data_IF_341521313974
#
_entry.id   IF_341521313974
#
_cell.length_a   1.000
_cell.length_b   1.000
_cell.length_c   1.000
_cell.angle_alpha   90.00
_cell.angle_beta   90.00
_cell.angle_gamma   90.00
#
_symmetry.space_group_name_H-M   'P 1'
#
loop_
_entity.id
_entity.type
_entity.pdbx_description
1 polymer ?
#
# COMPACT_ATOMS: atom_id res chain seq x y z
N UNK A 1 -11.19 -16.94 10.84
CA UNK A 1 -10.08 -15.44 10.82
C UNK A 1 -8.49 -15.71 10.58
N UNK A 2 -8.74 -14.86 9.49
CA UNK A 2 -7.19 -14.97 8.75
C UNK A 2 -6.63 -13.94 9.02
N UNK A 3 -5.25 -13.39 9.21
CA UNK A 3 -4.67 -11.88 9.20
C UNK A 3 -3.83 -12.00 8.47
N UNK A 4 -4.17 -11.08 6.90
CA UNK A 4 -3.46 -11.57 5.97
C UNK A 4 -1.87 -10.63 5.83
N UNK A 5 -2.42 -9.44 6.71
CA UNK A 5 -1.28 -8.28 6.29
C UNK A 5 -0.43 -8.77 7.64
N UNK A 6 0.70 -8.60 7.55
CA UNK A 6 1.93 -8.28 8.14
C UNK A 6 1.55 -7.28 9.25
N UNK A 7 1.31 -7.65 10.78
CA UNK A 7 1.06 -6.04 11.65
C UNK A 7 2.78 -5.11 11.54
N UNK A 8 2.15 -4.32 11.63
CA UNK A 8 3.26 -3.07 11.40
C UNK A 8 3.45 -2.12 12.87
N UNK A 9 4.44 -2.41 13.27
CA UNK A 9 4.69 -1.61 14.28
C UNK A 9 5.77 0.02 13.90
N UNK A 10 4.57 0.85 14.43
CA UNK A 10 5.51 2.18 13.95
C UNK A 10 5.24 3.28 15.55
N UNK A 11 6.45 3.27 16.24
CA UNK A 11 6.49 3.91 17.17
C UNK A 11 5.26 2.90 18.72
N UNK A 12 4.61 3.56 18.73
CA UNK A 12 3.86 2.72 20.21
C UNK A 12 2.22 2.93 19.67
N UNK A 13 2.74 2.32 18.62
CA UNK A 13 0.79 1.94 17.61
C UNK A 13 1.11 0.83 17.05
N UNK A 14 0.30 -0.10 17.23
CA UNK A 14 0.29 -1.95 16.62
C UNK A 14 -0.71 -1.05 15.04
N UNK A 15 -0.38 -1.85 13.92
CA UNK A 15 -1.77 -1.62 13.07
C UNK A 15 -1.97 -3.15 12.72
N UNK A 16 -2.94 -3.23 12.72
CA UNK A 16 -3.77 -4.67 12.06
C UNK A 16 -4.34 -4.72 10.95
N UNK A 17 -4.69 -5.64 9.88
CA UNK A 17 -5.20 -5.53 8.96
C UNK A 17 -5.94 -6.59 8.57
N UNK A 18 -6.79 -6.68 8.28
CA UNK A 18 -7.63 -8.29 7.71
C UNK A 18 -8.20 -8.60 6.95
N UNK A 19 -8.09 -9.17 6.30
CA UNK A 19 -8.94 -9.45 4.75
C UNK A 19 -10.11 -9.52 5.06
N UNK A 20 -10.92 -9.65 6.12
CA UNK A 20 -12.50 -9.87 6.56
C UNK A 20 -12.67 -8.05 6.18
N UNK A 21 -12.50 -7.21 6.33
CA UNK A 21 -12.97 -5.69 6.52
C UNK A 21 -12.12 -4.90 7.17
N UNK A 22 -11.46 -5.44 8.22
CA UNK A 22 -11.29 -4.12 9.67
C UNK A 22 -9.76 -4.25 9.66
N UNK A 23 -9.87 -3.00 9.39
CA UNK A 23 -8.43 -2.51 9.91
C UNK A 23 -8.18 -1.29 11.17
N UNK A 24 -7.36 -1.77 12.53
CA UNK A 24 -7.39 -1.14 13.20
C UNK A 24 -6.54 -0.74 14.08
N UNK A 25 -6.45 0.20 14.97
CA UNK A 25 -4.77 0.78 15.64
C UNK A 25 -4.99 0.24 17.34
N UNK A 26 -3.95 -0.55 17.80
CA UNK A 26 -4.18 -0.52 18.58
C UNK A 26 -2.78 0.45 19.39
N UNK A 27 -2.68 0.74 20.52
CA UNK A 27 -2.06 1.44 21.63
C UNK A 27 -0.91 0.24 21.91
N UNK A 28 0.63 0.27 21.56
CA UNK A 28 1.47 -0.63 22.24
C UNK A 28 1.64 -0.87 23.69
N UNK A 29 1.36 0.00 24.59
CA UNK A 29 2.01 0.47 26.02
C UNK A 29 0.49 0.27 26.35
N UNK A 30 -0.89 0.02 26.17
CA UNK A 30 -1.58 -0.50 26.53
C UNK A 30 -2.43 -1.43 26.52
N UNK A 31 -2.16 -1.65 24.95
CA UNK A 31 -2.86 -3.04 24.29
C UNK A 31 -4.84 -2.30 23.89
N UNK A 32 -4.64 -1.15 24.25
CA UNK A 32 -6.35 -0.45 24.05
C UNK A 32 -6.17 -0.03 22.41
N UNK A 33 -7.22 -0.17 21.85
CA UNK A 33 -7.87 0.34 20.57
C UNK A 33 -7.99 1.41 20.15
N UNK A 34 -6.92 2.10 19.78
CA UNK A 34 -7.27 3.77 18.92
C UNK A 34 -8.40 4.07 18.47
N UNK A 35 -8.34 3.28 16.95
CA UNK A 35 -9.53 3.22 16.34
C UNK A 35 -9.55 1.92 15.37
N UNK A 36 -10.88 1.86 15.16
CA UNK A 36 -10.92 0.70 14.21
C UNK A 36 -11.79 1.33 12.40
N UNK A 37 -11.75 0.94 11.67
CA UNK A 37 -12.44 1.54 10.43
C UNK A 37 -12.58 -0.23 9.48
N UNK A 38 -13.59 0.03 8.59
CA UNK A 38 -13.69 -0.59 7.71
C UNK A 38 -13.37 -0.85 6.65
N UNK A 39 -12.18 -1.38 6.51
CA UNK A 39 -10.94 -1.30 5.66
C UNK A 39 -10.02 -2.81 5.71
N UNK A 40 -10.48 -3.11 4.04
CA UNK A 40 -10.47 -4.61 3.67
C UNK A 40 -9.14 -4.44 3.30
N UNK A 41 -7.61 -5.19 4.00
CA UNK A 41 -6.91 -4.87 2.98
C UNK A 41 -5.60 -6.10 3.41
N UNK A 42 -4.92 -6.68 2.02
CA UNK A 42 -3.87 -7.98 2.96
C UNK A 42 -2.44 -7.63 2.38
N UNK A 43 -2.55 -6.33 2.06
CA UNK A 43 -0.78 -5.49 2.04
C UNK A 43 -0.39 -4.85 3.05
N UNK A 44 0.65 -5.11 3.60
CA UNK A 44 1.28 -4.13 4.92
C UNK A 44 0.96 -2.94 4.75
N UNK A 45 0.40 -2.31 5.41
CA UNK A 45 0.07 -0.70 5.56
C UNK A 45 1.56 -0.28 5.83
N UNK A 46 1.82 1.40 5.39
CA UNK A 46 2.95 2.03 5.73
C UNK A 46 2.48 3.48 6.34
N UNK A 47 3.19 3.03 7.37
CA UNK A 47 3.44 4.05 9.10
C UNK A 47 4.31 5.15 8.65
N UNK A 48 3.91 6.61 8.23
CA UNK A 48 4.97 7.50 8.16
C UNK A 48 4.53 9.21 8.58
N UNK A 49 5.30 9.77 9.81
CA UNK A 49 5.29 10.66 9.98
C UNK A 49 3.35 11.12 11.17
N UNK A 50 2.44 11.41 10.64
CA UNK A 50 1.15 11.53 11.36
C UNK A 50 0.28 10.98 10.95
N UNK A 51 0.94 10.04 9.35
CA UNK A 51 -0.35 9.29 8.76
C UNK A 51 0.26 7.42 8.38
N UNK A 52 -1.15 7.24 8.12
CA UNK A 52 -0.82 5.70 7.63
C UNK A 52 -1.33 5.65 6.23
N UNK A 53 -0.58 5.03 5.84
CA UNK A 53 -0.95 4.38 3.68
C UNK A 53 -1.81 3.00 3.32
N UNK A 54 -2.81 2.81 3.03
CA UNK A 54 -3.21 1.61 3.14
C UNK A 54 -3.48 1.11 1.67
N UNK A 55 -3.12 0.26 0.96
CA UNK A 55 -3.82 -0.31 -0.19
C UNK A 55 -5.10 -1.31 0.34
N UNK A 56 -6.07 -1.61 -0.59
CA UNK A 56 -6.99 -1.82 -0.01
C UNK A 56 -7.27 -3.11 -1.05
N UNK A 57 -7.92 -4.61 -0.46
CA UNK A 57 -8.80 -5.24 -1.70
C UNK A 57 -9.32 -4.45 -2.90
N UNK A 58 -10.28 -3.16 -2.93
CA UNK A 58 -10.65 -2.89 -3.70
C UNK A 58 -9.89 -2.25 -5.18
N UNK A 59 -8.59 -2.12 -4.32
CA UNK A 59 -7.38 -1.60 -5.04
C UNK A 59 -7.48 0.14 -4.92
N UNK A 60 -7.86 0.27 -3.79
CA UNK A 60 -7.17 2.38 -3.47
C UNK A 60 -6.63 2.44 -2.42
N UNK A 61 -5.87 3.25 -2.40
CA UNK A 61 -4.90 4.12 -1.89
C UNK A 61 -5.36 4.69 -1.10
N UNK A 62 -5.48 4.54 -0.11
CA UNK A 62 -5.85 5.39 1.61
C UNK A 62 -4.64 6.04 1.95
N UNK A 63 -4.91 7.74 2.73
CA UNK A 63 -3.92 7.82 3.74
C UNK A 63 -5.01 8.36 5.00
N UNK A 64 -4.73 7.86 5.77
CA UNK A 64 -5.20 7.59 7.35
C UNK A 64 -4.94 8.74 8.50
N UNK A 65 -4.94 9.54 9.09
CA UNK A 65 -4.85 10.27 10.34
C UNK A 65 -4.20 8.95 11.39
N UNK A 66 -2.81 8.77 11.45
CA UNK A 66 -2.10 7.95 12.53
C UNK A 66 -3.31 7.52 13.46
N UNK A 67 -3.42 8.75 14.42
CA UNK A 67 -4.13 8.59 15.85
C UNK A 67 -5.65 8.59 16.28
N UNK A 68 -6.14 8.75 14.87
CA UNK A 68 -7.84 8.44 14.85
C UNK A 68 -8.65 8.10 13.49
N UNK A 69 -7.45 7.49 12.77
CA UNK A 69 -7.85 6.80 11.63
C UNK A 69 -9.11 7.76 10.49
N UNK A 70 -9.01 8.93 10.52
CA UNK A 70 -9.70 9.79 9.88
C UNK A 70 -9.11 9.23 8.21
N UNK A 71 -9.82 9.57 6.95
CA UNK A 71 -9.07 9.47 5.91
C UNK A 71 -9.31 10.88 5.19
N UNK A 72 -7.53 11.23 4.80
CA UNK A 72 -7.25 12.26 4.19
C UNK A 72 -7.52 12.35 3.09
N UNK A 73 -7.38 11.59 2.34
CA UNK A 73 -7.61 11.34 0.61
C UNK A 73 -8.01 9.90 0.40
N UNK A 74 -8.25 9.59 -0.56
CA UNK A 74 -8.46 8.40 -1.48
C UNK A 74 -8.12 8.38 -2.88
N UNK A 75 -7.09 7.83 -3.48
CA UNK A 75 -6.73 7.45 -4.36
C UNK A 75 -7.47 5.73 -5.34
N UNK A 76 -8.08 5.66 -6.28
CA UNK A 76 -8.50 4.77 -7.17
C UNK A 76 -7.15 4.30 -8.41
N UNK A 77 -6.53 3.18 -7.54
CA UNK A 77 -5.72 3.09 -8.71
C UNK A 77 -6.41 2.09 -9.85
N UNK A 78 -6.05 1.66 -10.71
CA UNK A 78 -6.73 1.35 -11.94
C UNK A 78 -6.65 -0.58 -11.84
N UNK A 79 -7.60 -0.79 -11.71
CA UNK A 79 -8.29 -2.24 -11.14
C UNK A 79 -8.37 -3.24 -12.39
N UNK A 80 -8.50 -3.13 -13.72
CA UNK A 80 -8.19 -3.86 -14.98
C UNK A 80 -7.66 -3.20 -16.06
N UNK A 81 -6.94 -4.22 -16.78
CA UNK A 81 -6.37 -3.88 -17.88
C UNK A 81 -6.77 -3.60 -19.06
N UNK A 82 -8.25 -3.99 -19.33
CA UNK A 82 -9.54 -3.28 -19.95
C UNK A 82 -11.19 -3.02 -19.41
N UNK A 83 -11.10 -1.80 -18.77
CA UNK A 83 -11.64 -0.55 -17.83
C UNK A 83 -12.85 -0.76 -18.27
N UNK A 84 -13.23 -0.83 -19.98
CA UNK A 84 -14.60 -0.73 -20.34
C UNK A 84 -15.17 -2.38 -20.34
N UNK A 85 -14.02 -3.48 -21.07
CA UNK A 85 -14.83 -4.42 -20.72
C UNK A 85 -14.60 -5.19 -19.40
N UNK A 86 -13.81 -4.29 -17.99
CA UNK A 86 -13.44 -5.40 -16.85
C UNK A 86 -12.94 -6.53 -16.70
N UNK A 87 -11.83 -6.67 -18.16
CA UNK A 87 -10.85 -7.22 -18.10
C UNK A 87 -9.17 -7.70 -17.81
N UNK A 88 -9.10 -8.29 -17.50
CA UNK A 88 -7.65 -8.66 -16.51
C UNK A 88 -7.40 -7.74 -15.78
N UNK A 89 -7.98 -8.58 -14.26
CA UNK A 89 -7.74 -7.58 -13.01
C UNK A 89 -6.34 -7.37 -12.64
N UNK A 90 -7.08 -6.58 -12.31
CA UNK A 90 -4.77 -5.68 -12.09
C UNK A 90 -5.02 -5.83 -10.33
N UNK A 91 -4.03 -6.98 -9.77
CA UNK A 91 -3.49 -6.49 -8.80
C UNK A 91 -2.22 -5.52 -8.02
N UNK A 92 -2.80 -4.60 -7.31
CA UNK A 92 -1.65 -3.75 -7.00
C UNK A 92 -0.62 -4.29 -5.69
N UNK A 93 0.45 -3.78 -5.51
CA UNK A 93 1.05 -4.54 -4.44
C UNK A 93 2.00 -3.21 -4.09
N UNK A 94 2.23 -3.12 -2.32
CA UNK A 94 3.03 -1.59 -2.13
C UNK A 94 1.83 -1.28 -0.73
N UNK A 95 1.74 0.46 -0.19
CA UNK A 95 2.39 1.14 -0.49
C UNK A 95 3.99 1.60 -0.51
N UNK A 96 4.92 1.59 -0.62
CA UNK A 96 6.61 2.17 0.00
C UNK A 96 6.42 3.63 0.13
N UNK A 97 6.70 4.18 0.72
CA UNK A 97 7.21 6.37 0.44
C UNK A 97 8.64 5.97 0.45
N UNK A 98 9.12 6.17 -0.43
CA UNK A 98 10.49 6.69 -0.99
C UNK A 98 10.62 7.90 -1.84
N UNK A 99 11.46 8.84 -1.45
CA UNK A 99 11.74 10.37 -2.16
C UNK A 99 10.68 11.05 -2.14
N UNK A 100 9.60 11.10 -1.36
CA UNK A 100 8.08 11.99 -1.46
C UNK A 100 7.07 11.07 -1.84
N UNK A 101 7.43 10.25 -2.61
CA UNK A 101 6.50 9.23 -3.57
C UNK A 101 6.36 8.01 -2.83
N UNK A 102 4.46 7.61 -2.35
CA UNK A 102 4.08 6.34 -2.77
C UNK A 102 4.42 5.76 -3.76
N UNK A 103 5.26 4.86 -4.04
CA UNK A 103 5.42 3.96 -5.01
C UNK A 103 4.83 2.53 -5.11
N UNK A 104 3.95 1.96 -6.01
CA UNK A 104 3.45 1.06 -6.03
C UNK A 104 4.13 -0.23 -6.91
N UNK A 105 3.68 -1.04 -7.25
CA UNK A 105 3.73 -2.22 -8.42
C UNK A 105 2.82 -2.88 -8.85
N UNK A 106 2.66 -3.40 -9.60
CA UNK A 106 1.42 -4.15 -10.18
C UNK A 106 1.80 -5.50 -10.93
N UNK A 107 0.50 -6.42 -10.57
CA UNK A 107 0.73 -8.01 -11.85
C UNK A 107 0.96 -7.46 -13.39
N UNK A 108 0.48 -6.18 -13.56
CA UNK A 108 -0.03 -6.08 -14.82
C UNK A 108 1.41 -5.10 -15.80
N UNK A 109 2.55 -5.02 -14.83
CA UNK A 109 3.62 -4.53 -15.74
C UNK A 109 3.52 -2.86 -15.46
N UNK A 110 3.19 -2.36 -14.72
CA UNK A 110 2.84 -1.03 -13.73
C UNK A 110 3.89 -0.61 -13.05
N UNK A 111 4.48 0.51 -12.71
CA UNK A 111 4.88 1.18 -11.43
C UNK A 111 4.12 2.89 -11.93
N UNK A 112 3.77 2.82 -10.58
CA UNK A 112 2.90 4.39 -10.09
C UNK A 112 3.55 4.73 -9.05
N UNK A 113 3.48 5.77 -9.25
CA UNK A 113 4.01 7.22 -7.99
C UNK A 113 2.92 7.74 -7.77
N UNK A 114 2.78 8.02 -6.34
CA UNK A 114 1.30 8.82 -6.11
C UNK A 114 2.25 9.61 -4.55
N UNK A 115 1.29 11.16 -4.96
CA UNK A 115 1.92 11.96 -3.80
C UNK A 115 1.52 10.91 -2.02
N UNK A 116 1.91 11.05 -1.49
CA UNK A 116 1.65 11.14 0.02
C UNK A 116 1.26 12.31 0.49
N UNK A 117 0.65 13.15 0.11
CA UNK A 117 0.06 14.81 0.51
C UNK A 117 -1.22 15.02 -0.17
N UNK A 118 -1.45 14.87 -1.39
CA UNK A 118 -2.87 14.59 -1.99
C UNK A 118 -3.38 13.79 -2.45
N UNK A 119 -2.47 12.37 -2.92
CA UNK A 119 -3.26 11.34 -3.14
C UNK A 119 -3.17 11.06 -5.10
N UNK A 120 -2.55 12.30 -5.65
CA UNK A 120 -2.22 12.21 -6.82
C UNK A 120 -1.38 11.67 -7.15
N UNK A 121 -1.78 11.01 -8.94
CA UNK A 121 -0.57 10.41 -9.50
C UNK A 121 0.00 11.37 -10.09
N UNK A 122 1.49 10.98 -9.32
CA UNK A 122 3.18 11.66 -10.12
C UNK A 122 3.58 10.99 -11.81
N UNK A 123 2.74 9.92 -11.28
CA UNK A 123 3.46 9.51 -12.68
C UNK A 123 3.46 7.89 -12.63
N UNK A 124 3.59 7.51 -14.15
CA UNK A 124 3.59 5.87 -14.15
C UNK A 124 4.80 5.31 -14.92
N UNK A 125 4.94 4.22 -14.88
CA UNK A 125 6.23 3.33 -15.77
C UNK A 125 5.70 2.07 -16.26
N UNK A 126 6.21 1.31 -17.29
CA UNK A 126 6.61 -0.06 -17.31
C UNK A 126 7.51 -0.58 -16.80
N UNK A 127 7.23 -1.63 -15.95
CA UNK A 127 8.39 -2.35 -15.22
C UNK A 127 8.07 -4.11 -16.10
N UNK A 128 9.24 -4.72 -16.10
CA UNK A 128 9.19 -5.91 -16.80
C UNK A 128 8.68 -6.93 -16.06
N UNK A 129 7.82 -7.80 -16.64
CA UNK A 129 6.86 -9.16 -16.15
C UNK A 129 6.03 -8.77 -14.82
N UNK A 130 6.08 -7.86 -14.26
CA UNK A 130 4.98 -7.58 -13.51
C UNK A 130 5.40 -7.43 -11.79
N UNK A 131 4.59 -7.10 -10.77
CA UNK A 131 5.48 -7.68 -9.58
C UNK A 131 4.07 -7.64 -8.56
N UNK A 132 4.35 -8.73 -8.07
CA UNK A 132 3.20 -9.05 -6.71
C UNK A 132 3.84 -9.08 -5.33
N UNK A 133 5.19 -8.50 -5.55
CA UNK A 133 5.77 -7.93 -3.85
C UNK A 133 5.89 -6.18 -3.85
N UNK A 134 5.84 -5.44 -2.62
CA UNK A 134 6.26 -4.85 -2.30
C UNK A 134 7.48 -4.61 -2.93
N UNK A 135 8.02 -3.10 -3.67
CA UNK A 135 9.25 -2.94 -3.42
C UNK A 135 9.98 -2.64 -2.46
N UNK A 136 11.32 -3.22 -1.92
CA UNK A 136 12.24 -2.78 -0.96
C UNK A 136 13.37 -1.65 -1.16
N UNK A 137 12.93 -0.49 -0.48
CA UNK A 137 14.16 -0.08 -0.35
C UNK A 137 15.08 0.06 0.50
N UNK A 138 16.73 0.17 -0.11
CA UNK A 138 17.87 0.52 0.49
C UNK A 138 18.83 1.05 -0.54
N UNK A 139 19.32 2.07 0.15
CA UNK A 139 20.39 2.90 0.45
C UNK A 139 20.00 3.74 -1.18
N UNK A 140 18.55 4.51 -0.90
CA UNK A 140 18.20 5.46 -2.16
C UNK A 140 17.60 4.49 -3.73
N UNK A 141 17.60 3.02 -3.47
CA UNK A 141 17.35 2.54 -5.03
C UNK A 141 16.01 1.41 -4.15
N UNK A 142 15.21 1.72 -5.45
CA UNK A 142 14.14 0.83 -5.31
C UNK A 142 14.30 -0.58 -5.95
N UNK A 143 14.16 -1.52 -5.25
CA UNK A 143 14.24 -3.57 -5.43
C UNK A 143 13.05 -3.68 -5.60
N UNK A 144 12.95 -4.12 -6.77
CA UNK A 144 11.90 -4.34 -7.61
C UNK A 144 12.18 -6.48 -7.32
N UNK A 145 11.43 -7.02 -6.85
CA UNK A 145 10.85 -8.67 -7.48
C UNK A 145 10.21 -8.88 -8.09
N UNK A 146 10.55 -9.05 -9.71
CA UNK A 146 9.55 -9.58 -10.56
C UNK A 146 9.17 -11.01 -10.56
N UNK A 147 8.37 -11.84 -11.11
CA UNK A 147 7.83 -13.16 -10.87
C UNK A 147 8.59 -13.86 -11.75
N UNK A 148 9.46 -13.66 -12.22
CA UNK A 148 10.62 -14.68 -13.14
C UNK A 148 11.64 -14.50 -12.16
N UNK A 149 11.50 -14.17 -11.14
CA UNK A 149 12.91 -14.16 -10.47
C UNK A 149 14.00 -13.22 -10.76
N UNK A 150 13.44 -11.91 -11.56
CA UNK A 150 14.34 -10.94 -11.77
C UNK A 150 14.32 -10.00 -10.88
N UNK A 151 15.80 -9.15 -10.25
CA UNK A 151 15.81 -7.93 -9.49
C UNK A 151 16.24 -6.79 -10.30
N UNK A 152 15.24 -5.75 -10.41
CA UNK A 152 15.12 -4.98 -10.51
C UNK A 152 15.52 -3.29 -9.92
N UNK A 153 16.82 -2.54 -10.15
CA UNK A 153 17.24 -1.80 -9.23
C UNK A 153 16.61 -0.58 -9.86
N UNK A 154 15.64 0.45 -9.87
CA UNK A 154 15.07 1.90 -9.96
C UNK A 154 16.22 2.76 -8.85
N UNK A 155 16.51 4.36 -9.95
CA UNK A 155 17.07 4.92 -9.02
C UNK A 155 16.55 6.35 -9.40
#
# INVERSE_FOLDING_TARGET
DDIAGRPVVDRDIVYVISHSGIMAAISLNTGERLWARDISGIQTPWAAGDYVYVLTTEQQLLCLTRKEGKVKWIHQMQRWNDPEGKKGPINWAGPVLVSDRLVMVSSSGLAAAVSPYTGELLGRMEIPNGAFIPPVVANGTLYLYTNDAQLVALR
#
